data_IF_103206326307
#
_entry.id   IF_103206326307
#
_cell.length_a   1.000
_cell.length_b   1.000
_cell.length_c   1.000
_cell.angle_alpha   90.00
_cell.angle_beta   90.00
_cell.angle_gamma   90.00
#
_symmetry.space_group_name_H-M   'P 1'
#
loop_
_entity.id
_entity.type
_entity.pdbx_description
1 polymer ?
#
# COMPACT_ATOMS: atom_id res chain seq x y z
N UNK A 1 15.82 -25.08 -5.85
CA UNK A 1 14.79 -24.02 -6.70
C UNK A 1 14.76 -22.76 -5.59
N UNK A 2 14.53 -21.21 -5.67
CA UNK A 2 14.19 -20.49 -4.43
C UNK A 2 12.53 -20.80 -4.54
N UNK A 3 11.95 -20.98 -3.31
CA UNK A 3 10.54 -20.77 -3.10
C UNK A 3 9.99 -19.44 -3.58
N UNK A 4 8.80 -19.66 -4.54
CA UNK A 4 8.28 -18.96 -5.24
C UNK A 4 7.61 -17.58 -3.64
N UNK A 5 8.08 -16.38 -3.89
CA UNK A 5 7.12 -15.39 -3.09
C UNK A 5 5.61 -14.97 -3.58
N UNK A 6 4.95 -14.85 -2.06
CA UNK A 6 3.53 -14.68 -1.97
C UNK A 6 3.51 -13.87 -1.87
N UNK A 7 2.63 -12.69 -2.74
CA UNK A 7 2.31 -11.52 -2.55
C UNK A 7 0.18 -11.36 -2.49
N UNK A 8 -0.39 -10.47 -2.06
CA UNK A 8 -1.47 -10.08 -2.64
C UNK A 8 -1.85 -8.77 -2.49
N UNK A 9 -2.52 -8.50 -3.46
CA UNK A 9 -3.28 -7.09 -3.74
C UNK A 9 -4.75 -6.82 -3.06
N UNK A 10 -4.64 -6.41 -1.99
CA UNK A 10 -5.81 -6.16 -1.66
C UNK A 10 -6.74 -4.60 -1.64
N UNK A 11 -7.75 -4.89 -2.86
CA UNK A 11 -8.23 -3.27 -3.62
C UNK A 11 -9.69 -3.20 -3.39
N UNK A 12 -10.22 -1.79 -3.20
CA UNK A 12 -11.18 -1.36 -2.98
C UNK A 12 -11.55 0.23 -2.14
N UNK A 13 -12.48 0.60 -1.55
CA UNK A 13 -13.15 1.50 -0.73
C UNK A 13 -13.18 2.44 -1.93
N UNK A 14 -12.63 3.87 -2.42
CA UNK A 14 -13.83 4.83 -3.24
C UNK A 14 -12.61 4.77 -4.35
N UNK A 15 -13.65 4.02 -5.47
CA UNK A 15 -13.63 4.11 -6.67
C UNK A 15 -12.75 4.85 -7.78
N UNK A 16 -13.22 6.19 -7.19
CA UNK A 16 -12.41 7.11 -7.96
C UNK A 16 -10.88 7.46 -7.81
N UNK A 17 -10.29 6.76 -7.15
CA UNK A 17 -8.86 6.15 -7.44
C UNK A 17 -8.48 4.81 -8.36
N UNK A 18 -9.43 4.25 -9.10
CA UNK A 18 -9.54 3.25 -10.04
C UNK A 18 -8.78 2.07 -9.36
N UNK A 19 -8.80 1.35 -7.76
CA UNK A 19 -8.31 0.70 -7.28
C UNK A 19 -7.95 -0.38 -8.39
N UNK A 20 -9.50 -1.24 -8.88
CA UNK A 20 -9.41 -2.04 -9.80
C UNK A 20 -8.43 -2.64 -10.97
N UNK A 21 -7.91 -1.33 -11.22
CA UNK A 21 -6.61 -1.06 -13.00
C UNK A 21 -5.94 -0.74 -12.18
N UNK A 22 -5.49 0.04 -10.79
CA UNK A 22 -4.28 -0.30 -10.18
C UNK A 22 -3.58 -1.68 -9.92
N UNK A 23 -4.93 -2.56 -9.29
CA UNK A 23 -4.42 -3.86 -8.95
C UNK A 23 -3.88 -4.93 -10.44
N UNK A 24 -4.88 -4.43 -11.85
CA UNK A 24 -4.54 -4.92 -12.88
C UNK A 24 -2.78 -4.60 -13.23
N UNK A 25 -2.73 -3.44 -13.38
CA UNK A 25 -1.14 -3.44 -13.71
C UNK A 25 0.10 -3.43 -12.78
N UNK A 26 -0.58 -3.50 -11.44
CA UNK A 26 0.38 -3.61 -10.56
C UNK A 26 0.93 -5.11 -10.69
N UNK A 27 -0.36 -6.45 -10.31
CA UNK A 27 -0.05 -7.62 -10.60
C UNK A 27 0.98 -8.32 -11.19
N UNK A 28 0.73 -7.65 -12.48
CA UNK A 28 1.90 -8.56 -13.89
C UNK A 28 3.18 -8.01 -13.79
N UNK A 29 3.62 -6.94 -12.89
CA UNK A 29 4.69 -6.05 -12.45
C UNK A 29 5.18 -7.19 -11.54
N UNK A 30 4.47 -7.68 -10.04
CA UNK A 30 5.28 -8.39 -9.29
C UNK A 30 5.51 -9.70 -9.49
N UNK A 31 4.87 -10.13 -10.36
CA UNK A 31 4.84 -11.82 -11.27
C UNK A 31 6.17 -11.92 -12.05
N UNK A 32 6.43 -10.42 -12.80
CA UNK A 32 7.84 -10.05 -13.79
C UNK A 32 9.26 -10.14 -12.41
N UNK A 33 8.79 -9.88 -11.11
CA UNK A 33 9.93 -9.93 -9.71
C UNK A 33 9.59 -11.30 -9.58
N UNK A 34 8.97 -12.56 -9.29
CA UNK A 34 8.57 -13.38 -9.01
C UNK A 34 8.20 -13.75 -7.97
N UNK A 35 6.98 -12.52 -7.99
CA UNK A 35 6.06 -12.97 -6.80
C UNK A 35 4.91 -14.11 -7.72
N UNK A 36 3.99 -15.32 -6.71
CA UNK A 36 2.65 -15.51 -6.88
C UNK A 36 1.87 -14.47 -6.21
N UNK A 37 0.94 -14.22 -6.98
CA UNK A 37 0.34 -12.64 -6.91
C UNK A 37 -1.51 -13.27 -6.90
N UNK A 38 -1.94 -13.03 -6.08
CA UNK A 38 -3.53 -13.11 -6.08
C UNK A 38 -4.22 -12.08 -5.29
N UNK A 39 -5.43 -11.26 -5.96
CA UNK A 39 -6.06 -10.16 -5.94
C UNK A 39 -7.54 -10.39 -5.57
N UNK A 40 -7.84 -9.65 -4.18
CA UNK A 40 -8.77 -9.67 -3.51
C UNK A 40 -9.34 -7.90 -3.65
N UNK A 41 -10.75 -7.96 -3.65
CA UNK A 41 -11.66 -6.89 -3.77
C UNK A 41 -12.64 -7.13 -1.89
N UNK A 42 -11.82 -7.39 -1.17
CA UNK A 42 -12.33 -7.44 0.33
C UNK A 42 -11.59 -7.58 1.10
N UNK A 43 -11.46 -6.86 2.01
CA UNK A 43 -11.06 -7.04 3.08
C UNK A 43 -10.47 -8.33 4.02
N UNK A 44 -11.77 -9.23 3.87
CA UNK A 44 -12.06 -10.67 4.30
C UNK A 44 -10.93 -11.70 4.36
N UNK A 45 -9.74 -11.72 3.36
CA UNK A 45 -8.44 -11.87 3.02
C UNK A 45 -7.88 -11.93 4.64
N UNK A 46 -7.90 -10.66 4.98
CA UNK A 46 -7.36 -10.63 6.30
C UNK A 46 -7.57 -11.58 7.69
N UNK A 47 -8.69 -11.90 7.90
CA UNK A 47 -9.18 -13.08 8.38
C UNK A 47 -8.77 -14.29 8.66
N UNK A 48 -7.92 -14.97 7.18
CA UNK A 48 -7.50 -15.72 7.20
C UNK A 48 -5.82 -16.18 7.80
N UNK A 49 -5.88 -16.40 8.63
CA UNK A 49 -4.51 -16.55 9.16
C UNK A 49 -3.81 -17.22 8.61
N UNK A 50 -3.95 -18.68 7.94
CA UNK A 50 -2.60 -19.00 7.72
C UNK A 50 -2.41 -18.99 6.02
N UNK A 51 -3.39 -17.80 5.71
CA UNK A 51 -3.06 -17.58 4.69
C UNK A 51 -1.98 -16.44 4.47
N UNK A 52 -2.18 -15.28 5.65
CA UNK A 52 -1.55 -14.14 6.10
C UNK A 52 -0.14 -14.92 6.65
N UNK A 53 -0.35 -16.05 6.98
CA UNK A 53 1.42 -16.36 7.57
C UNK A 53 2.33 -16.87 6.19
N UNK A 54 1.69 -17.20 5.12
CA UNK A 54 2.54 -17.54 4.51
C UNK A 54 2.59 -16.55 2.78
N UNK A 55 2.46 -15.03 3.32
CA UNK A 55 2.71 -13.98 2.65
C UNK A 55 4.77 -13.45 2.69
N UNK A 56 4.75 -13.09 1.68
CA UNK A 56 6.23 -12.52 1.71
C UNK A 56 5.28 -11.04 1.55
N UNK A 57 4.33 -10.36 1.05
CA UNK A 57 4.16 -8.91 0.45
C UNK A 57 2.40 -8.61 0.26
N UNK A 58 1.74 -7.61 1.38
CA UNK A 58 0.53 -7.05 1.18
C UNK A 58 0.57 -5.94 0.55
N UNK A 59 0.09 -5.67 -0.40
CA UNK A 59 -0.19 -4.35 -1.45
C UNK A 59 -1.63 -4.09 -1.00
N UNK A 60 -2.01 -3.15 -0.10
CA UNK A 60 -3.15 -2.29 0.04
C UNK A 60 -3.48 -1.34 -1.24
N UNK A 61 -4.23 -1.61 -1.93
CA UNK A 61 -5.11 -0.60 -2.71
C UNK A 61 -6.29 -0.44 -2.45
N UNK A 62 -6.43 0.77 -0.97
CA UNK A 62 -7.41 0.76 -0.32
C UNK A 62 -7.66 2.10 0.16
N UNK A 63 -8.45 2.96 -0.78
CA UNK A 63 -8.29 4.43 -0.04
C UNK A 63 -10.02 4.47 0.74
N UNK A 64 -9.76 5.29 1.89
CA UNK A 64 -10.89 5.68 2.66
C UNK A 64 -11.46 4.36 3.87
N UNK A 65 -12.69 4.03 3.96
CA UNK A 65 -13.19 3.15 4.35
C UNK A 65 -12.94 2.77 5.49
N UNK A 66 -13.83 1.60 5.99
CA UNK A 66 -13.77 0.73 7.33
C UNK A 66 -12.89 -0.39 7.20
N UNK A 67 -12.45 -0.64 8.30
CA UNK A 67 -11.56 -1.92 8.74
C UNK A 67 -12.39 -2.76 10.01
N UNK A 68 -13.12 -3.42 10.11
CA UNK A 68 -13.09 -4.49 11.34
C UNK A 68 -11.88 -4.54 12.32
N UNK A 69 -12.09 -4.59 13.71
CA UNK A 69 -11.54 -5.14 14.35
C UNK A 69 -10.35 -6.49 13.75
N UNK A 70 -10.55 -7.52 13.59
CA UNK A 70 -10.84 -8.50 13.43
C UNK A 70 -9.85 -8.96 11.71
N UNK A 71 -10.10 -8.00 11.09
CA UNK A 71 -9.50 -7.70 9.78
C UNK A 71 -8.07 -6.45 10.01
N UNK A 72 -8.55 -5.62 10.75
CA UNK A 72 -6.85 -4.85 10.99
C UNK A 72 -6.22 -5.08 11.72
N UNK A 73 -6.60 -6.80 13.12
CA UNK A 73 -5.55 -7.45 13.90
C UNK A 73 -5.08 -8.71 12.92
N UNK A 74 -6.19 -8.91 11.72
CA UNK A 74 -5.25 -10.05 10.75
C UNK A 74 -4.02 -9.23 10.17
N UNK A 75 -4.52 -8.17 9.63
CA UNK A 75 -3.06 -7.64 8.77
C UNK A 75 -1.99 -7.13 9.84
N UNK A 76 -2.39 -6.59 10.61
CA UNK A 76 -1.33 -5.75 11.71
C UNK A 76 -0.24 -7.04 12.47
N UNK A 77 -0.82 -8.05 12.74
CA UNK A 77 -0.27 -9.59 13.27
C UNK A 77 0.76 -10.30 11.57
N UNK A 78 0.17 -10.08 10.67
CA UNK A 78 0.88 -10.57 9.13
C UNK A 78 2.46 -9.46 9.36
N UNK A 79 1.89 -8.36 9.15
CA UNK A 79 3.72 -7.41 9.29
C UNK A 79 4.18 -7.51 10.64
N UNK A 80 3.82 -7.81 12.00
CA UNK A 80 3.95 -7.56 12.83
C UNK A 80 5.13 -8.89 12.78
N UNK A 81 4.79 -9.93 12.07
CA UNK A 81 5.51 -11.74 11.98
C UNK A 81 7.04 -11.02 10.55
N UNK A 82 6.97 -10.07 10.16
CA UNK A 82 7.67 -10.02 9.15
C UNK A 82 7.05 -9.86 7.39
N UNK A 83 5.53 -10.05 7.56
CA UNK A 83 5.33 -10.01 6.04
C UNK A 83 5.34 -8.36 5.65
N UNK A 84 6.02 -8.48 4.40
CA UNK A 84 6.40 -6.85 4.16
C UNK A 84 5.32 -6.34 3.48
N UNK A 85 4.62 -4.61 3.77
CA UNK A 85 3.60 -3.95 3.46
C UNK A 85 4.14 -3.24 2.29
N UNK A 86 3.64 -2.52 1.14
CA UNK A 86 3.99 -1.47 0.27
C UNK A 86 2.55 -0.94 -0.15
N UNK A 87 2.62 -0.10 -0.51
CA UNK A 87 1.20 0.79 -1.00
C UNK A 87 1.83 2.34 -1.52
N UNK A 88 0.87 2.94 -2.32
CA UNK A 88 1.12 4.56 -2.74
C UNK A 88 -0.18 4.96 -2.66
N UNK A 89 0.06 6.54 -2.03
CA UNK A 89 -0.75 7.89 -2.61
C UNK A 89 -2.03 7.13 -1.81
N UNK A 90 -3.32 7.73 -1.84
CA UNK A 90 -4.32 7.13 -1.48
C UNK A 90 -4.74 5.64 -0.53
N UNK A 91 -4.42 4.60 -1.42
CA UNK A 91 -4.60 3.25 -1.46
C UNK A 91 -3.55 2.71 -0.36
N UNK A 92 -2.58 3.49 0.00
CA UNK A 92 -2.27 3.49 1.73
C UNK A 92 -1.96 4.41 2.74
N UNK A 93 -1.59 5.53 2.05
CA UNK A 93 -1.93 6.49 3.41
C UNK A 93 -3.15 6.92 3.77
N UNK A 94 -4.53 7.08 2.90
CA UNK A 94 -5.47 7.60 3.46
C UNK A 94 -6.56 6.22 3.84
N UNK A 95 -5.95 5.04 3.96
CA UNK A 95 -6.81 3.84 4.15
C UNK A 95 -7.35 4.15 5.65
N UNK A 96 -8.42 3.68 5.87
CA UNK A 96 -9.11 3.56 7.26
C UNK A 96 -8.49 4.17 8.43
N UNK A 97 -9.26 5.71 8.40
CA UNK A 97 -8.75 6.84 9.24
C UNK A 97 -9.04 6.72 9.96
N UNK A 98 -9.93 5.83 10.74
CA UNK A 98 -10.02 5.70 12.13
C UNK A 98 -9.41 4.76 13.04
N UNK A 99 -8.60 3.94 12.09
CA UNK A 99 -7.95 2.95 13.01
C UNK A 99 -6.31 3.36 13.02
N UNK A 100 -6.78 3.97 14.33
CA UNK A 100 -5.19 4.32 15.03
C UNK A 100 -3.96 3.48 14.74
N UNK A 101 -4.24 1.86 14.69
CA UNK A 101 -2.93 0.90 14.64
C UNK A 101 -2.65 0.72 13.36
N UNK A 102 -3.59 1.15 12.27
CA UNK A 102 -3.11 0.81 10.70
C UNK A 102 -1.78 2.17 10.49
N UNK A 103 -2.47 3.07 10.98
CA UNK A 103 -1.56 4.65 10.60
C UNK A 103 -0.41 4.68 11.16
N UNK A 104 -0.20 4.05 12.60
CA UNK A 104 1.03 3.69 13.42
C UNK A 104 1.74 2.68 12.45
N UNK A 105 1.24 1.71 11.78
CA UNK A 105 1.99 0.71 11.04
C UNK A 105 2.38 1.30 9.82
N UNK A 106 1.74 2.10 8.76
CA UNK A 106 2.12 2.74 7.93
C UNK A 106 3.02 3.50 8.13
N UNK A 107 3.26 4.15 9.14
CA UNK A 107 3.78 5.00 9.51
C UNK A 107 3.52 6.57 9.24
N UNK A 108 1.89 7.12 9.16
CA UNK A 108 1.41 8.15 8.89
C UNK A 108 0.09 8.29 8.44
N UNK A 109 -0.76 9.03 8.30
CA UNK A 109 -2.15 9.53 8.22
C UNK A 109 -2.18 10.65 7.60
N UNK A 110 -2.68 10.33 6.06
CA UNK A 110 -3.21 11.49 5.25
C UNK A 110 -4.30 12.68 5.97
N UNK A 111 -4.12 13.56 5.71
CA UNK A 111 -5.52 14.85 5.99
C UNK A 111 -5.65 15.17 5.22
N UNK A 112 -4.98 16.32 4.03
CA UNK A 112 -5.55 16.87 3.60
C UNK A 112 -4.27 17.23 2.38
N UNK A 113 -5.36 17.87 1.24
CA UNK A 113 -4.14 19.06 -0.01
C UNK A 113 -4.50 19.76 -0.37
N UNK A 114 -4.70 20.84 0.07
CA UNK A 114 -5.37 22.37 -0.01
C UNK A 114 -4.85 22.98 -0.97
N UNK A 115 -5.22 23.25 -2.02
CA UNK A 115 -4.93 23.67 -3.48
C UNK A 115 -5.43 22.89 -4.35
N UNK A 116 -5.80 21.48 -3.89
CA UNK A 116 -5.75 20.71 -5.05
C UNK A 116 -5.00 20.53 -5.74
N UNK A 117 -5.08 20.53 -7.04
CA UNK A 117 -3.72 20.12 -8.16
C UNK A 117 -2.51 21.30 -8.17
N UNK A 118 -1.63 21.04 -7.03
CA UNK A 118 -0.64 22.41 -7.21
C UNK A 118 0.96 22.02 -7.43
N UNK A 119 1.92 22.84 -8.08
CA UNK A 119 2.83 23.01 -8.63
C UNK A 119 4.11 22.77 -7.52
N UNK A 120 4.98 21.80 -7.27
CA UNK A 120 5.65 21.75 -6.58
C UNK A 120 6.51 20.62 -7.02
N UNK A 121 8.26 21.07 -6.06
CA UNK A 121 9.33 20.14 -6.05
C UNK A 121 9.61 19.55 -5.15
N UNK A 122 10.09 18.23 -5.77
CA UNK A 122 10.43 17.19 -4.93
C UNK A 122 11.88 16.97 -4.82
N UNK A 123 12.28 16.81 -3.19
CA UNK A 123 13.65 16.83 -3.35
C UNK A 123 13.56 16.11 -2.78
N UNK A 124 15.16 14.89 -3.40
CA UNK A 124 15.58 14.20 -3.08
C UNK A 124 16.96 14.21 -1.80
N UNK A 125 15.99 13.88 -0.36
CA UNK A 125 16.68 14.21 1.02
C UNK A 125 17.70 13.62 1.31
N UNK A 126 17.87 12.84 0.58
CA UNK A 126 19.10 11.40 1.16
C UNK A 126 19.17 11.05 -0.16
N UNK A 127 19.99 10.92 -1.24
CA UNK A 127 20.72 10.76 -2.61
C UNK A 127 20.99 9.26 -2.67
N UNK A 128 21.99 9.01 -1.26
CA UNK A 128 22.77 7.78 -0.89
C UNK A 128 22.14 6.67 -0.50
N UNK A 129 20.65 6.87 0.06
CA UNK A 129 19.84 5.72 0.38
C UNK A 129 19.61 5.44 -1.01
N UNK A 130 19.62 3.62 -1.05
CA UNK A 130 19.53 2.59 -1.92
C UNK A 130 17.98 2.53 -2.84
N UNK A 131 17.04 3.60 -1.82
CA UNK A 131 15.55 3.10 -2.12
C UNK A 131 15.25 4.38 -3.32
N UNK A 132 15.80 5.53 -3.24
CA UNK A 132 16.07 6.46 -4.24
C UNK A 132 17.40 6.45 -5.15
N UNK A 133 18.52 5.88 -4.99
CA UNK A 133 19.53 5.70 -6.22
C UNK A 133 18.80 6.21 -7.32
N UNK A 134 19.44 6.57 -8.07
CA UNK A 134 19.09 7.40 -9.34
C UNK A 134 18.30 8.22 -9.72
N UNK A 135 17.57 8.69 -8.65
CA UNK A 135 16.67 10.10 -8.35
C UNK A 135 17.36 10.72 -8.33
N UNK A 136 17.02 12.54 -8.35
CA UNK A 136 17.19 13.76 -8.66
C UNK A 136 15.93 14.20 -8.42
N UNK A 137 15.95 15.48 -7.75
CA UNK A 137 15.00 16.18 -7.06
C UNK A 137 14.17 16.60 -9.01
N UNK A 138 12.69 17.07 -9.04
CA UNK A 138 11.90 16.67 -10.28
C UNK A 138 10.93 17.95 -9.57
N UNK A 139 10.45 18.39 -10.85
CA UNK A 139 9.21 19.09 -10.48
C UNK A 139 7.71 18.10 -11.04
N UNK A 140 6.59 18.12 -10.41
CA UNK A 140 5.53 17.90 -10.08
C UNK A 140 4.57 18.92 -10.27
N UNK A 141 3.17 18.43 -10.85
CA UNK A 141 2.14 19.05 -10.61
C UNK A 141 1.02 17.62 -10.40
N UNK A 142 0.43 18.44 -8.94
CA UNK A 142 -0.42 16.54 -8.16
C UNK A 142 -0.68 17.12 -7.13
N UNK A 143 -1.39 17.05 -6.28
CA UNK A 143 -1.82 16.86 -5.20
C UNK A 143 -0.72 16.98 -3.96
N UNK A 144 -0.49 17.74 -3.23
CA UNK A 144 0.59 17.98 -2.07
C UNK A 144 -0.25 17.13 -0.53
N UNK A 145 0.49 16.38 -0.26
CA UNK A 145 -0.59 15.95 0.94
C UNK A 145 0.12 16.20 2.27
N UNK A 146 -0.77 16.48 3.19
CA UNK A 146 -0.50 17.01 4.51
C UNK A 146 -0.91 15.76 5.12
#
# INVERSE_FOLDING_TARGET
MLKAKNAIIVWGGWMGHEPDKCAEIFAPYLESRGYAVEIFDTLDVYLDSEKMKDLDLIVPVWTMGTITKEQAHGLLKAVESGVGIAGWHGGMGDSFRNNVDYQFMVGGQWVAHPGGLVDYVVNIAKPDDPIVAGLSDFKMQSEQYY
#
